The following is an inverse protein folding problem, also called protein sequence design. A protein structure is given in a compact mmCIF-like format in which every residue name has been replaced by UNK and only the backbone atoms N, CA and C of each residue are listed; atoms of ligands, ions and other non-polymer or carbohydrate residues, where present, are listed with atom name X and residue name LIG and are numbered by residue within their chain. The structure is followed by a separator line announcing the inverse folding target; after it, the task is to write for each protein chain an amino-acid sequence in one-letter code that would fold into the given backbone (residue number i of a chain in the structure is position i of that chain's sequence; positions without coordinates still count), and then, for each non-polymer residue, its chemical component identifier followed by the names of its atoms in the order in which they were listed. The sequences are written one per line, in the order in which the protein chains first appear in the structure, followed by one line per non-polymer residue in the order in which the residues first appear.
data_IF_997047709865
#
_entry.id   IF_997047709865
#
_cell.length_a   1.000
_cell.length_b   1.000
_cell.length_c   1.000
_cell.angle_alpha   90.00
_cell.angle_beta   90.00
_cell.angle_gamma   90.00
#
_symmetry.space_group_name_H-M   'P 1'
#
loop_
_entity.id
_entity.type
_entity.pdbx_description
1 polymer ?
#
# COMPACT_ATOMS: atom_id res chain seq x y z
N UNK A 1 23.85 -18.09 1.33
CA UNK A 1 23.66 -16.77 0.95
C UNK A 1 23.05 -15.79 1.53
N UNK A 2 23.21 -14.77 2.15
CA UNK A 2 22.73 -13.71 2.13
C UNK A 2 23.20 -12.38 1.05
N UNK A 3 22.00 -11.98 0.23
CA UNK A 3 22.22 -11.22 -1.25
C UNK A 3 22.46 -9.81 -0.11
N UNK A 4 23.72 -8.91 -1.12
CA UNK A 4 24.00 -7.50 -0.78
C UNK A 4 23.04 -6.65 -0.42
N UNK A 5 22.70 -6.08 0.61
CA UNK A 5 22.12 -4.91 0.38
C UNK A 5 21.96 -4.45 -0.84
N UNK A 6 20.52 -3.50 -1.50
CA UNK A 6 20.75 -3.21 -2.58
C UNK A 6 21.08 -1.43 -2.61
N UNK A 7 22.20 -1.39 -3.23
CA UNK A 7 22.94 -0.20 -3.62
C UNK A 7 21.80 0.88 -3.02
N UNK A 8 22.46 1.86 -2.62
CA UNK A 8 21.90 2.72 -2.12
C UNK A 8 21.47 4.17 -3.46
N UNK A 9 20.59 4.50 -4.12
CA UNK A 9 20.58 5.08 -5.55
C UNK A 9 21.60 6.19 -5.07
N UNK A 10 22.11 6.61 -5.50
CA UNK A 10 23.75 7.96 -5.57
C UNK A 10 22.77 9.51 -5.68
N UNK A 11 21.66 9.03 -5.78
CA UNK A 11 21.27 10.56 -5.86
C UNK A 11 19.21 10.81 -5.21
N UNK A 12 19.69 9.35 -4.38
CA UNK A 12 18.09 9.37 -3.26
C UNK A 12 17.00 8.80 -4.89
N UNK A 13 15.76 8.56 -3.70
CA UNK A 13 14.36 8.65 -4.61
C UNK A 13 13.65 9.43 -4.30
N UNK A 14 13.37 9.86 -5.35
CA UNK A 14 12.11 11.12 -5.64
C UNK A 14 10.79 10.82 -5.60
N UNK A 15 10.17 10.76 -5.05
CA UNK A 15 8.17 10.45 -4.68
C UNK A 15 7.65 12.11 -5.06
N UNK A 16 6.88 11.95 -5.48
CA UNK A 16 5.58 12.74 -6.09
C UNK A 16 4.68 12.38 -5.53
N UNK A 17 4.09 13.45 -4.87
CA UNK A 17 2.53 13.13 -3.63
C UNK A 17 1.58 14.15 -4.57
N UNK A 18 0.34 14.02 -4.57
CA UNK A 18 -0.63 14.75 -4.84
C UNK A 18 -1.63 15.06 -3.71
N UNK A 19 -2.82 15.47 -3.58
CA UNK A 19 -3.44 15.46 -2.56
C UNK A 19 -4.81 14.55 -3.00
N UNK A 20 -5.08 13.78 -1.81
CA UNK A 20 -6.14 13.06 -2.45
C UNK A 20 -7.03 12.39 -0.88
N UNK A 21 -8.10 12.11 -1.12
CA UNK A 21 -8.89 11.18 -0.24
C UNK A 21 -8.70 9.97 0.38
N UNK A 22 -9.60 9.65 1.23
CA UNK A 22 -9.93 8.00 1.11
C UNK A 22 -10.92 6.92 0.93
N UNK A 23 -11.67 7.81 -0.14
CA UNK A 23 -12.30 7.46 -0.89
C UNK A 23 -12.18 7.46 -2.07
N UNK A 24 -11.21 8.41 -2.55
CA UNK A 24 -10.75 8.45 -4.16
C UNK A 24 -9.77 7.11 -4.27
N UNK A 25 -8.69 6.47 -3.32
CA UNK A 25 -8.33 4.87 -3.22
C UNK A 25 -9.42 3.86 -3.48
N UNK A 26 -10.40 3.85 -2.19
CA UNK A 26 -11.71 2.84 -2.75
C UNK A 26 -12.35 3.01 -3.93
N UNK A 27 -13.32 4.02 -4.93
CA UNK A 27 -12.94 3.90 -6.22
C UNK A 27 -12.52 3.50 -6.92
N UNK A 28 -11.11 3.41 -7.04
CA UNK A 28 -10.60 2.80 -7.73
C UNK A 28 -10.30 1.25 -7.27
N UNK A 29 -10.10 0.85 -6.06
CA UNK A 29 -9.23 -0.40 -5.35
C UNK A 29 -11.02 -1.18 -5.54
N UNK A 30 -11.86 -0.98 -5.43
CA UNK A 30 -12.96 -2.31 -4.69
C UNK A 30 -13.81 -2.49 -6.28
N UNK A 31 -13.64 -1.35 -6.82
CA UNK A 31 -14.58 -2.19 -8.38
C UNK A 31 -13.64 -2.49 -9.16
N UNK A 32 -12.69 -3.32 -8.78
CA UNK A 32 -11.44 -3.64 -9.36
C UNK A 32 -11.21 -4.95 -8.92
N UNK A 33 -11.25 -5.12 -7.14
CA UNK A 33 -11.15 -6.59 -6.53
C UNK A 33 -12.90 -7.29 -6.92
N UNK A 34 -13.87 -6.61 -7.36
CA UNK A 34 -15.16 -6.98 -7.57
C UNK A 34 -14.82 -7.49 -8.73
N UNK A 35 -13.96 -6.33 -9.80
CA UNK A 35 -14.16 -7.23 -11.21
C UNK A 35 -13.15 -8.74 -11.20
N UNK A 36 -12.18 -8.82 -10.20
CA UNK A 36 -11.11 -9.13 -9.92
C UNK A 36 -11.75 -11.30 -9.55
N UNK A 37 -12.65 -10.54 -8.31
CA UNK A 37 -13.51 -11.95 -7.56
C UNK A 37 -14.57 -12.56 -8.60
N UNK A 38 -15.05 -11.80 -8.98
CA UNK A 38 -16.56 -12.17 -10.04
C UNK A 38 -15.68 -13.21 -11.34
N UNK A 39 -14.59 -12.64 -12.00
CA UNK A 39 -14.05 -13.31 -12.93
C UNK A 39 -13.53 -14.59 -12.38
N UNK A 40 -12.75 -14.99 -11.46
CA UNK A 40 -12.32 -16.02 -10.83
C UNK A 40 -13.27 -16.95 -10.50
N UNK A 41 -14.55 -16.39 -9.84
CA UNK A 41 -16.09 -17.35 -9.94
C UNK A 41 -16.15 -18.11 -11.28
N UNK A 42 -16.17 -16.95 -11.94
CA UNK A 42 -16.46 -17.40 -13.80
C UNK A 42 -15.37 -18.54 -14.17
N UNK A 43 -14.33 -18.75 -13.34
CA UNK A 43 -13.21 -19.63 -14.03
C UNK A 43 -11.94 -19.04 -14.97
N UNK A 44 -12.43 -17.31 -15.17
CA UNK A 44 -11.37 -17.03 -15.09
C UNK A 44 -9.84 -16.95 -15.05
N UNK A 45 -8.91 -17.14 -15.80
CA UNK A 45 -7.54 -17.72 -15.71
C UNK A 45 -6.71 -16.17 -16.10
N UNK A 46 -5.89 -15.88 -15.27
CA UNK A 46 -4.97 -15.18 -14.67
C UNK A 46 -5.24 -14.00 -14.28
N UNK A 47 -4.36 -13.01 -13.64
CA UNK A 47 -4.37 -11.72 -12.51
C UNK A 47 -5.00 -10.88 -13.86
N UNK A 48 -5.30 -9.79 -13.52
CA UNK A 48 -5.29 -8.06 -14.84
C UNK A 48 -5.76 -8.70 -15.42
N UNK A 49 -6.76 -8.60 -15.90
CA UNK A 49 -7.92 -8.82 -17.02
C UNK A 49 -9.00 -8.35 -16.63
N UNK A 50 -10.15 -7.92 -17.25
CA UNK A 50 -11.16 -7.04 -17.72
C UNK A 50 -11.31 -5.66 -17.84
N UNK A 51 -12.48 -5.02 -17.50
CA UNK A 51 -13.02 -4.05 -18.57
C UNK A 51 -12.12 -2.63 -17.22
N UNK A 52 -12.75 -2.80 -16.34
CA UNK A 52 -12.12 -1.97 -15.42
C UNK A 52 -10.76 -2.11 -15.41
N UNK A 53 -9.85 -3.48 -14.80
CA UNK A 53 -8.35 -3.56 -15.09
C UNK A 53 -7.45 -2.92 -16.20
N UNK A 54 -8.22 -3.18 -17.57
CA UNK A 54 -7.77 -2.73 -18.74
C UNK A 54 -7.90 -1.25 -18.76
N UNK A 55 -9.18 -0.34 -18.28
CA UNK A 55 -9.11 1.11 -18.16
C UNK A 55 -7.60 1.48 -17.30
N UNK A 56 -7.44 1.22 -15.89
CA UNK A 56 -6.54 1.43 -15.25
C UNK A 56 -5.32 1.49 -16.00
N UNK A 57 -4.87 0.02 -16.86
CA UNK A 57 -3.45 -0.16 -17.00
C UNK A 57 -2.50 -1.09 -16.22
N UNK A 58 -1.38 -0.48 -16.14
CA UNK A 58 -0.20 -0.84 -15.72
C UNK A 58 -0.76 -1.04 -14.26
N UNK A 59 -0.58 -1.91 -13.41
CA UNK A 59 -0.31 -1.82 -12.29
C UNK A 59 0.66 -0.75 -11.71
N UNK A 60 1.78 -0.36 -12.25
CA UNK A 60 2.80 0.79 -12.08
C UNK A 60 2.63 2.22 -12.83
N UNK A 61 1.26 2.22 -13.22
CA UNK A 61 0.84 3.69 -13.56
C UNK A 61 0.06 4.39 -12.66
N UNK A 62 0.81 4.63 -11.73
CA UNK A 62 -0.01 5.47 -10.31
C UNK A 62 -0.62 6.96 -10.61
N UNK A 63 -0.44 7.32 -11.89
CA UNK A 63 -0.97 8.40 -13.04
C UNK A 63 -2.44 8.34 -13.06
N UNK A 64 -2.94 6.83 -12.78
CA UNK A 64 -4.09 6.29 -13.34
C UNK A 64 -5.32 5.75 -12.47
N UNK A 65 -4.78 5.87 -11.18
CA UNK A 65 -5.50 5.46 -9.73
C UNK A 65 -4.83 6.41 -8.69
N UNK A 66 -6.18 6.48 -7.79
CA UNK A 66 -5.52 6.95 -6.09
C UNK A 66 -4.81 5.71 -5.39
N UNK A 67 -3.25 6.26 -5.14
CA UNK A 67 -2.72 5.18 -4.40
C UNK A 67 -2.16 5.87 -3.21
N UNK A 68 -2.72 5.39 -2.26
CA UNK A 68 -3.01 5.83 -0.83
C UNK A 68 -1.10 5.45 -0.60
N UNK A 69 -0.14 6.56 0.16
CA UNK A 69 1.03 5.94 0.47
C UNK A 69 0.80 4.90 1.76
N UNK A 70 1.19 3.89 2.08
CA UNK A 70 1.06 3.21 3.12
C UNK A 70 2.39 3.17 3.92
N UNK A 71 2.86 3.15 4.73
CA UNK A 71 3.89 2.90 5.58
C UNK A 71 3.94 2.03 6.75
N UNK A 72 4.87 0.99 6.27
CA UNK A 72 4.66 -0.42 7.42
C UNK A 72 6.76 -0.11 8.23
N UNK A 73 6.39 0.11 9.46
CA UNK A 73 7.77 -0.11 10.27
C UNK A 73 8.02 -2.21 10.58
N UNK A 74 9.07 -2.57 10.46
CA UNK A 74 9.74 -3.50 10.77
C UNK A 74 10.31 -3.33 12.15
N UNK A 75 10.05 -3.32 13.10
CA UNK A 75 10.73 -2.66 14.47
C UNK A 75 11.53 -4.27 14.95
N UNK A 76 12.45 -3.96 14.84
CA UNK A 76 13.26 -5.61 15.09
C UNK A 76 14.07 -5.06 16.40
N UNK A 77 14.10 -6.16 17.17
CA UNK A 77 14.68 -5.83 18.67
C UNK A 77 15.61 -6.44 18.94
N UNK A 78 17.15 -6.53 18.83
CA UNK A 78 18.36 -7.03 19.16
C UNK A 78 18.49 -7.53 20.48
N UNK A 79 19.15 -8.73 20.47
CA UNK A 79 19.98 -9.37 22.17
C UNK A 79 20.73 -9.61 21.81
N UNK A 80 21.17 -10.48 22.42
CA UNK A 80 23.21 -10.55 22.56
C UNK A 80 23.19 -11.87 21.79
N UNK A 81 22.52 -12.82 22.06
CA UNK A 81 21.97 -13.77 20.77
C UNK A 81 21.26 -14.08 20.10
N UNK A 82 20.03 -13.42 20.05
CA UNK A 82 19.31 -13.14 19.37
C UNK A 82 18.49 -12.35 18.79
N UNK A 83 17.49 -12.28 17.49
CA UNK A 83 17.09 -11.47 17.07
C UNK A 83 14.97 -11.67 17.08
N UNK A 84 14.43 -10.58 17.62
CA UNK A 84 12.86 -10.51 16.65
C UNK A 84 12.22 -9.23 16.31
N UNK A 85 11.42 -9.56 16.25
CA UNK A 85 10.43 -8.39 15.73
C UNK A 85 8.94 -8.41 15.85
N UNK A 86 7.89 -7.41 15.96
CA UNK A 86 6.82 -7.39 16.26
C UNK A 86 5.94 -7.69 15.19
N UNK A 87 4.94 -8.65 15.40
CA UNK A 87 3.72 -8.49 14.05
C UNK A 87 2.56 -8.66 14.92
N UNK A 88 1.26 -8.29 14.33
CA UNK A 88 -0.08 -8.53 15.01
C UNK A 88 -0.60 -8.98 14.06
N UNK A 89 -1.75 -9.73 14.50
CA UNK A 89 -3.19 -10.47 14.09
C UNK A 89 -4.27 -9.14 14.01
N UNK A 90 -4.88 -9.54 12.72
CA UNK A 90 -6.12 -8.86 12.24
C UNK A 90 -6.67 -9.41 12.94
N UNK A 91 -8.13 -9.42 13.16
CA UNK A 91 -9.43 -9.88 13.75
C UNK A 91 -10.56 -9.81 12.46
N UNK A 92 -10.75 -11.26 11.92
CA UNK A 92 -11.59 -10.99 10.65
C UNK A 92 -12.52 -10.45 10.73
N UNK A 93 -13.38 -10.54 11.66
CA UNK A 93 -15.09 -9.78 12.38
C UNK A 93 -14.53 -8.27 12.18
N UNK A 94 -13.58 -7.50 12.82
CA UNK A 94 -13.49 -6.18 13.12
C UNK A 94 -12.61 -5.59 12.06
N UNK A 95 -12.46 -5.59 10.94
CA UNK A 95 -11.85 -5.27 9.98
C UNK A 95 -12.39 -5.03 8.47
N UNK A 96 -12.05 -4.03 7.92
CA UNK A 96 -12.42 -4.36 6.09
C UNK A 96 -11.77 -4.87 5.38
N UNK A 97 -10.27 -4.79 5.46
CA UNK A 97 -9.23 -4.87 4.65
C UNK A 97 -8.17 -5.81 5.30
N UNK A 98 -8.02 -6.73 4.61
CA UNK A 98 -6.87 -7.98 4.88
C UNK A 98 -7.36 -8.54 5.99
N UNK A 99 -8.45 -8.88 6.36
CA UNK A 99 -8.89 -9.68 7.33
C UNK A 99 -7.84 -11.11 7.58
N UNK A 100 -8.10 -11.51 8.80
CA UNK A 100 -7.61 -12.79 8.81
C UNK A 100 -6.29 -12.93 8.60
N UNK A 101 -4.97 -11.72 8.45
CA UNK A 101 -4.10 -11.57 8.28
C UNK A 101 -3.04 -10.89 9.23
N UNK A 102 -1.58 -11.35 9.26
CA UNK A 102 -0.94 -11.21 10.14
C UNK A 102 0.38 -9.99 9.51
N UNK A 103 0.53 -9.02 10.08
CA UNK A 103 1.27 -7.70 9.60
C UNK A 103 2.49 -7.16 10.73
N UNK A 104 3.09 -6.24 9.95
CA UNK A 104 4.20 -5.80 10.92
C UNK A 104 3.04 -4.85 11.57
N UNK A 105 4.50 -4.20 12.83
CA UNK A 105 3.53 -3.44 13.79
C UNK A 105 4.59 -2.75 14.40
N UNK A 106 4.58 -1.15 14.09
CA UNK A 106 3.00 -0.37 13.61
C UNK A 106 3.16 -0.31 12.05
N UNK A 107 2.10 -0.58 11.30
CA UNK A 107 1.82 0.29 9.77
C UNK A 107 0.61 1.11 10.30
N UNK A 108 0.75 2.24 8.97
CA UNK A 108 -0.28 3.13 8.79
C UNK A 108 -0.49 3.46 7.47
N UNK A 109 -1.67 4.57 7.41
CA UNK A 109 -1.39 5.01 5.72
C UNK A 109 -1.40 6.47 6.37
N UNK A 110 -0.42 7.94 5.74
CA UNK A 110 0.06 8.81 5.51
C UNK A 110 -0.98 9.56 4.96
N UNK A 111 -1.07 10.50 6.28
CA UNK A 111 -2.08 11.62 6.29
C UNK A 111 -1.62 13.19 6.41
N UNK A 112 -1.91 13.83 5.53
CA UNK A 112 -1.26 15.39 6.18
C UNK A 112 -2.07 16.03 7.74
N UNK A 113 -0.80 16.52 8.71
CA UNK A 113 -1.76 16.82 9.68
C UNK A 113 -2.79 17.67 10.13
N UNK A 114 -2.71 18.37 9.00
CA UNK A 114 -3.65 19.52 8.93
C UNK A 114 -4.50 19.89 7.76
N UNK A 115 -5.89 19.96 6.77
CA UNK A 115 -6.45 20.43 5.82
C UNK A 115 -6.23 22.01 5.55
N UNK A 116 -4.88 22.34 5.77
CA UNK A 116 -4.25 23.29 5.11
C UNK A 116 -3.60 23.78 4.09
N UNK A 117 -3.53 24.92 3.11
CA UNK A 117 -2.38 24.87 2.13
C UNK A 117 -0.76 25.03 1.96
N UNK A 118 -0.55 25.90 3.40
CA UNK A 118 0.88 25.60 3.70
C UNK A 118 0.78 24.11 4.46
N UNK A 119 0.54 23.32 4.88
CA UNK A 119 0.37 21.93 5.49
C UNK A 119 1.01 20.84 4.19
N UNK A 120 -0.04 21.24 3.23
CA UNK A 120 0.03 20.50 2.12
C UNK A 120 1.43 20.38 1.05
N UNK A 121 1.75 21.97 1.40
CA UNK A 121 3.50 21.73 0.96
C UNK A 121 4.58 21.42 1.17
N UNK A 122 4.44 21.12 2.70
CA UNK A 122 5.75 20.33 3.86
C UNK A 122 5.42 19.03 3.55
N UNK A 123 4.24 18.67 3.72
CA UNK A 123 3.74 17.44 4.07
C UNK A 123 3.45 16.02 2.68
N UNK A 124 3.63 16.66 1.62
CA UNK A 124 4.06 16.39 0.47
C UNK A 124 5.04 16.03 -0.64
N UNK A 125 6.36 16.70 0.35
CA UNK A 125 7.75 16.96 0.03
C UNK A 125 8.61 15.83 0.46
N UNK A 126 8.86 14.51 0.72
CA UNK A 126 9.35 13.34 1.64
C UNK A 126 10.16 13.01 0.54
#
# INVERSE_FOLDING_TARGET
MASAPADHPEGGLGLTFALGRYFDGLDTTEPLAYEEALRRLKGGAGPFQGPIRRGLGSPFALDRRAALPGVSTLTVRAEEDDAYFFMHRREAGKVAAAMDTTHVAPPGEFQPHADVLPVWRSDLDL
#
